data_IF_580237776285
#
_entry.id   IF_580237776285
#
_cell.length_a   1.000
_cell.length_b   1.000
_cell.length_c   1.000
_cell.angle_alpha   90.00
_cell.angle_beta   90.00
_cell.angle_gamma   90.00
#
_symmetry.space_group_name_H-M   'P 1'
#
loop_
_entity.id
_entity.type
_entity.pdbx_description
1 polymer ?
#
# COMPACT_ATOMS: atom_id res chain seq x y z
N UNK A 1 22.91 -36.76 0.74
CA UNK A 1 23.07 -35.92 1.81
C UNK A 1 22.23 -34.69 1.07
N UNK A 2 21.75 -33.79 0.23
CA UNK A 2 20.72 -33.13 -0.51
C UNK A 2 19.42 -33.58 -0.39
N UNK A 3 19.16 -34.65 -0.87
CA UNK A 3 17.72 -35.32 -0.41
C UNK A 3 17.43 -35.21 0.54
N UNK A 4 18.13 -35.30 1.78
CA UNK A 4 17.69 -35.73 3.36
C UNK A 4 17.49 -33.92 3.40
N UNK A 5 18.18 -33.25 3.17
CA UNK A 5 18.36 -31.19 3.94
C UNK A 5 17.25 -31.22 2.75
N UNK A 6 16.59 -31.41 2.23
CA UNK A 6 15.25 -30.86 1.02
C UNK A 6 14.12 -31.30 1.90
N UNK A 7 14.02 -32.34 2.11
CA UNK A 7 13.06 -32.87 2.75
C UNK A 7 12.62 -32.41 4.43
N UNK A 8 13.94 -32.33 5.50
CA UNK A 8 14.03 -31.26 6.20
C UNK A 8 13.20 -30.27 6.34
N UNK A 9 13.96 -29.49 5.13
CA UNK A 9 13.39 -28.01 5.28
C UNK A 9 12.32 -28.25 4.70
N UNK A 10 11.18 -28.88 3.81
CA UNK A 10 9.77 -28.87 3.73
C UNK A 10 9.06 -29.49 4.44
N UNK A 11 9.21 -29.71 5.90
CA UNK A 11 8.79 -30.26 6.72
C UNK A 11 8.66 -29.20 7.52
N UNK A 12 10.24 -28.48 7.70
CA UNK A 12 9.86 -27.22 8.82
C UNK A 12 8.86 -26.36 7.85
N UNK A 13 9.12 -26.31 6.66
CA UNK A 13 8.07 -25.05 5.71
C UNK A 13 6.69 -25.62 6.09
N UNK A 14 6.57 -26.71 6.31
CA UNK A 14 4.66 -26.80 6.36
C UNK A 14 4.31 -26.97 7.66
N UNK A 15 4.96 -26.98 9.48
CA UNK A 15 4.96 -26.06 9.92
C UNK A 15 5.24 -24.79 10.03
N UNK A 16 6.20 -24.10 9.33
CA UNK A 16 6.25 -22.37 9.59
C UNK A 16 4.33 -21.78 9.06
N UNK A 17 3.78 -22.55 7.50
CA UNK A 17 2.77 -22.31 7.42
C UNK A 17 1.57 -22.62 7.94
N UNK A 18 1.76 -23.49 9.01
CA UNK A 18 0.63 -23.72 10.08
C UNK A 18 0.67 -22.42 11.05
N UNK A 19 1.52 -22.00 11.39
CA UNK A 19 1.99 -20.49 12.42
C UNK A 19 2.11 -19.65 11.86
N UNK A 20 1.32 -19.33 10.26
CA UNK A 20 1.04 -17.88 9.33
C UNK A 20 -0.56 -17.10 9.97
N UNK A 21 -0.56 -15.98 10.01
CA UNK A 21 -1.76 -15.46 10.44
C UNK A 21 -1.99 -15.13 9.00
N UNK A 22 -3.82 -14.48 9.72
CA UNK A 22 -4.39 -13.45 8.70
C UNK A 22 -3.41 -12.51 8.51
N UNK A 23 -3.05 -11.21 7.20
CA UNK A 23 -2.69 -9.96 7.31
C UNK A 23 -3.76 -9.08 7.14
N UNK A 24 -3.94 -7.88 8.25
CA UNK A 24 -4.86 -6.73 8.97
C UNK A 24 -4.89 -6.40 8.12
N UNK A 25 -6.14 -5.44 7.32
CA UNK A 25 -6.74 -4.75 6.47
C UNK A 25 -6.90 -2.98 7.30
N UNK A 26 -5.68 -2.74 7.60
CA UNK A 26 -5.41 -1.33 8.64
C UNK A 26 -5.31 0.39 7.58
N UNK A 27 -4.72 -0.36 6.54
CA UNK A 27 -4.64 0.85 5.71
C UNK A 27 -5.71 1.00 5.00
N UNK A 28 -5.95 2.43 4.58
CA UNK A 28 -6.90 2.74 3.67
C UNK A 28 -6.27 3.65 2.52
N UNK A 29 -7.25 3.14 1.15
CA UNK A 29 -7.00 3.90 -0.38
C UNK A 29 -7.77 5.03 -0.06
N UNK A 30 -7.08 5.82 -0.82
CA UNK A 30 -7.74 7.34 -0.22
C UNK A 30 -8.38 7.43 -1.71
N UNK A 31 -8.11 6.97 -2.60
CA UNK A 31 -9.24 6.77 -3.97
C UNK A 31 -9.97 6.17 -3.73
N UNK A 32 -10.33 4.89 -3.28
CA UNK A 32 -11.57 3.88 -3.07
C UNK A 32 -11.98 3.95 -1.90
N UNK A 33 -11.29 4.57 -0.75
CA UNK A 33 -11.72 4.82 0.91
C UNK A 33 -12.28 3.10 1.15
N UNK A 34 -11.49 1.85 0.58
CA UNK A 34 -11.58 0.85 1.05
C UNK A 34 -10.53 0.24 2.01
N UNK A 35 -10.59 -0.53 2.72
CA UNK A 35 -9.14 -0.77 3.72
C UNK A 35 -8.14 -1.67 2.52
N UNK A 36 -7.27 -2.15 3.15
CA UNK A 36 -6.79 -3.21 2.50
C UNK A 36 -5.03 -3.52 3.32
N UNK A 37 -4.50 -4.61 3.48
CA UNK A 37 -3.36 -4.59 4.17
C UNK A 37 -1.97 -4.48 3.78
N UNK A 38 -1.23 -3.67 4.28
CA UNK A 38 -0.06 -3.23 3.53
C UNK A 38 1.06 -4.67 3.30
N UNK A 39 2.12 -3.88 3.06
CA UNK A 39 3.44 -4.50 3.09
C UNK A 39 4.13 -4.99 4.23
N UNK A 40 3.76 -4.24 5.56
CA UNK A 40 4.19 -4.47 6.82
C UNK A 40 3.14 -5.61 7.69
N UNK A 41 1.56 -5.32 7.43
CA UNK A 41 0.74 -5.90 7.62
C UNK A 41 0.76 -7.64 7.03
N UNK A 42 1.12 -8.02 5.90
CA UNK A 42 1.77 -9.13 4.81
C UNK A 42 2.88 -9.76 5.25
N UNK A 43 3.91 -8.96 5.77
CA UNK A 43 5.27 -8.96 6.40
C UNK A 43 4.99 -9.77 7.65
N UNK A 44 4.53 -8.79 8.59
CA UNK A 44 4.49 -9.72 10.05
C UNK A 44 3.56 -10.71 9.92
N UNK A 45 2.40 -10.95 9.52
CA UNK A 45 1.61 -11.83 9.53
C UNK A 45 2.47 -13.35 9.15
N UNK A 46 3.47 -12.77 8.93
CA UNK A 46 4.78 -14.52 8.35
C UNK A 46 5.67 -14.48 9.00
N UNK A 47 6.23 -13.52 8.77
CA UNK A 47 8.14 -13.16 9.91
C UNK A 47 8.42 -14.22 10.68
N UNK A 48 7.60 -14.51 12.31
CA UNK A 48 7.67 -15.05 13.32
C UNK A 48 7.76 -16.25 12.78
N UNK A 49 6.75 -16.84 11.85
CA UNK A 49 6.43 -18.10 11.71
C UNK A 49 7.95 -18.82 11.07
N UNK A 50 8.29 -17.94 9.77
CA UNK A 50 9.39 -18.24 8.93
C UNK A 50 10.51 -17.85 9.65
N UNK A 51 10.85 -17.15 10.58
CA UNK A 51 12.19 -16.98 11.34
C UNK A 51 12.39 -18.18 12.26
N UNK A 52 11.48 -18.49 13.16
CA UNK A 52 11.67 -19.63 14.43
C UNK A 52 11.44 -20.83 13.17
N UNK A 53 11.30 -20.90 12.19
CA UNK A 53 11.25 -22.22 11.54
C UNK A 53 12.24 -22.72 10.59
N UNK A 54 13.36 -21.37 10.69
CA UNK A 54 14.42 -21.46 9.90
C UNK A 54 14.41 -20.94 8.52
N UNK A 55 13.34 -19.85 7.87
CA UNK A 55 13.03 -19.94 6.61
C UNK A 55 13.63 -17.84 6.75
N UNK A 56 13.37 -16.82 5.32
CA UNK A 56 14.22 -16.15 5.51
C UNK A 56 13.83 -15.99 4.30
N UNK A 57 13.48 -14.49 3.84
CA UNK A 57 12.53 -14.35 2.27
C UNK A 57 13.38 -12.96 2.28
N UNK A 58 14.11 -12.61 0.75
CA UNK A 58 14.44 -11.45 0.16
C UNK A 58 13.55 -11.23 -0.97
N UNK A 59 13.70 -9.87 -1.15
CA UNK A 59 13.04 -9.51 -2.29
C UNK A 59 13.72 -8.33 -3.17
N UNK A 60 14.94 -9.00 -3.72
CA UNK A 60 15.97 -8.31 -4.69
C UNK A 60 15.13 -7.82 -5.98
N UNK A 61 15.69 -6.72 -6.31
CA UNK A 61 14.94 -5.84 -7.82
C UNK A 61 15.95 -6.15 -9.14
N UNK A 62 15.68 -6.85 -9.84
CA UNK A 62 16.05 -7.18 -10.81
C UNK A 62 15.62 -6.39 -12.22
N UNK A 63 16.12 -6.21 -13.19
CA UNK A 63 15.56 -6.35 -14.61
C UNK A 63 15.59 -7.48 -15.53
N UNK A 64 14.37 -7.98 -15.81
CA UNK A 64 14.13 -8.85 -16.60
C UNK A 64 14.64 -8.57 -18.34
N UNK A 65 14.92 -9.95 -18.84
CA UNK A 65 15.70 -9.44 -20.04
C UNK A 65 15.04 -8.90 -20.99
N UNK A 66 13.94 -8.95 -20.72
CA UNK A 66 12.38 -7.47 -21.83
C UNK A 66 12.96 -5.89 -21.26
N UNK A 67 14.16 -5.89 -20.61
CA UNK A 67 14.25 -4.37 -19.81
C UNK A 67 13.48 -3.72 -18.99
N UNK A 68 12.17 -4.63 -17.91
CA UNK A 68 11.09 -4.46 -16.96
C UNK A 68 11.86 -4.61 -15.72
N UNK A 69 11.74 -3.39 -14.90
CA UNK A 69 11.96 -3.88 -13.57
C UNK A 69 10.72 -5.05 -12.73
N UNK A 70 11.76 -5.80 -12.62
CA UNK A 70 10.63 -6.89 -10.90
C UNK A 70 11.41 -7.33 -10.29
N UNK A 71 10.70 -7.24 -9.40
CA UNK A 71 11.12 -8.00 -8.04
C UNK A 71 10.64 -9.27 -7.93
N UNK A 72 12.20 -10.08 -7.17
CA UNK A 72 12.06 -11.04 -7.27
C UNK A 72 11.60 -11.64 -5.67
N UNK A 73 10.87 -12.50 -5.14
CA UNK A 73 10.39 -13.04 -3.56
C UNK A 73 11.05 -14.03 -4.21
N UNK A 74 11.71 -14.67 -2.57
CA UNK A 74 12.71 -15.81 -2.80
C UNK A 74 12.52 -16.73 -1.12
N UNK A 75 12.36 -18.17 -0.63
CA UNK A 75 12.21 -18.13 0.30
C UNK A 75 13.14 -19.34 0.24
N UNK A 76 14.28 -19.03 1.29
CA UNK A 76 15.14 -20.15 1.60
C UNK A 76 15.16 -20.52 3.26
N UNK A 77 15.98 -21.80 3.06
CA UNK A 77 16.31 -22.18 4.36
C UNK A 77 17.66 -21.51 4.62
N UNK A 78 17.77 -21.84 6.16
CA UNK A 78 18.79 -21.54 6.56
C UNK A 78 20.57 -21.84 6.35
N UNK A 79 20.43 -23.13 5.24
CA UNK A 79 21.49 -23.74 4.93
C UNK A 79 21.70 -23.21 3.61
N UNK A 80 20.99 -22.28 3.10
CA UNK A 80 20.81 -21.86 1.72
C UNK A 80 19.97 -22.55 0.50
N UNK A 81 19.02 -23.87 1.03
CA UNK A 81 17.91 -24.76 0.23
C UNK A 81 16.89 -23.11 -0.04
N UNK A 82 16.72 -23.11 -1.71
CA UNK A 82 15.88 -22.20 -1.91
C UNK A 82 14.69 -23.14 -2.26
N UNK A 83 13.40 -22.99 -1.64
CA UNK A 83 11.94 -23.46 -1.76
C UNK A 83 11.08 -22.90 -2.53
N UNK A 84 11.40 -21.46 -2.89
CA UNK A 84 10.22 -21.21 -4.05
C UNK A 84 10.75 -19.97 -4.00
N UNK A 85 10.27 -19.38 -5.56
CA UNK A 85 10.98 -18.17 -6.20
C UNK A 85 9.75 -17.74 -7.12
N UNK A 86 9.21 -16.37 -6.46
CA UNK A 86 8.83 -15.78 -7.89
C UNK A 86 8.88 -14.94 -7.94
N UNK A 87 8.67 -14.13 -9.44
CA UNK A 87 8.92 -12.80 -10.12
C UNK A 87 8.10 -12.13 -10.41
N UNK A 88 7.67 -10.63 -9.98
CA UNK A 88 6.53 -9.80 -9.72
C UNK A 88 7.23 -8.27 -11.00
N UNK A 89 6.38 -8.43 -11.91
CA UNK A 89 6.47 -7.21 -12.44
C UNK A 89 6.01 -5.94 -11.81
N UNK A 90 7.03 -4.67 -11.90
CA UNK A 90 7.29 -3.65 -11.41
C UNK A 90 6.50 -2.39 -12.03
N UNK A 91 5.33 -2.39 -12.21
CA UNK A 91 4.56 -1.92 -13.62
C UNK A 91 3.96 0.14 -12.45
N UNK A 92 4.78 0.88 -13.19
CA UNK A 92 4.86 2.02 -12.68
C UNK A 92 3.78 3.21 -13.33
N UNK A 93 2.90 3.80 -12.78
CA UNK A 93 2.30 5.05 -13.99
C UNK A 93 3.25 5.76 -14.53
N UNK A 94 4.60 6.04 -14.11
CA UNK A 94 5.26 6.89 -14.62
C UNK A 94 6.42 6.56 -14.37
N UNK A 95 7.81 6.11 -15.98
CA UNK A 95 8.73 4.88 -15.07
C UNK A 95 9.72 5.94 -15.13
N UNK A 96 9.69 7.57 -15.10
CA UNK A 96 10.67 8.45 -14.45
C UNK A 96 10.75 9.12 -13.60
N UNK A 97 9.38 8.53 -12.61
CA UNK A 97 9.44 9.22 -11.45
C UNK A 97 9.59 8.15 -10.62
N UNK A 98 10.81 8.75 -9.83
CA UNK A 98 11.22 7.85 -8.66
C UNK A 98 10.15 7.51 -7.77
N UNK A 99 8.75 8.36 -7.26
CA UNK A 99 8.16 8.18 -6.32
C UNK A 99 7.13 7.30 -6.77
N UNK A 100 6.71 7.47 -8.25
CA UNK A 100 5.85 6.99 -8.58
C UNK A 100 6.43 5.13 -8.98
N UNK A 101 7.80 4.72 -8.80
CA UNK A 101 8.86 3.96 -9.01
C UNK A 101 8.38 2.87 -7.73
N UNK A 102 8.75 4.27 -6.52
CA UNK A 102 8.75 3.82 -4.96
C UNK A 102 7.55 3.12 -4.54
N UNK A 103 6.34 3.60 -5.33
CA UNK A 103 5.11 3.26 -4.60
C UNK A 103 4.71 1.82 -6.10
N UNK A 104 5.58 1.82 -7.07
CA UNK A 104 5.30 0.59 -7.91
C UNK A 104 5.65 -0.60 -6.86
N UNK A 105 6.88 -0.52 -6.33
CA UNK A 105 7.83 -1.82 -5.74
C UNK A 105 7.61 -1.95 -4.69
N UNK A 106 7.22 -0.84 -3.61
CA UNK A 106 6.41 -1.71 -2.47
C UNK A 106 4.91 -2.09 -3.06
N UNK A 107 3.64 -2.01 -4.27
CA UNK A 107 3.26 -2.76 -4.48
C UNK A 107 3.59 -3.69 -4.73
N UNK A 108 4.45 -4.19 -5.90
CA UNK A 108 4.99 -5.59 -6.11
C UNK A 108 5.39 -6.49 -5.08
N UNK A 109 6.03 -5.84 -4.21
CA UNK A 109 6.48 -6.14 -2.56
C UNK A 109 5.77 -7.15 -2.07
N UNK A 110 4.24 -6.50 -2.05
CA UNK A 110 3.57 -6.87 -0.93
C UNK A 110 2.57 -8.10 -1.84
N UNK A 111 2.52 -8.12 -2.91
CA UNK A 111 1.53 -9.17 -4.42
C UNK A 111 2.62 -10.33 -4.14
N UNK A 112 4.12 -10.32 -4.22
CA UNK A 112 4.95 -11.38 -4.62
C UNK A 112 4.94 -12.05 -3.10
N UNK A 113 4.81 -11.46 -1.82
CA UNK A 113 4.84 -12.15 -0.79
C UNK A 113 3.79 -13.19 -0.53
N UNK A 114 2.51 -12.43 -0.77
CA UNK A 114 0.96 -12.78 -0.46
C UNK A 114 0.91 -14.02 -1.13
N UNK A 115 1.36 -13.80 -2.69
CA UNK A 115 1.41 -14.99 -2.85
C UNK A 115 1.96 -16.48 -2.71
N UNK A 116 3.45 -15.85 -2.85
CA UNK A 116 4.23 -16.66 -2.71
C UNK A 116 3.93 -17.65 -1.63
N UNK A 117 3.43 -17.23 -0.35
CA UNK A 117 3.69 -17.56 0.97
C UNK A 117 2.27 -18.02 0.98
N UNK A 118 0.75 -17.91 -0.24
CA UNK A 118 -0.79 -18.03 -0.14
C UNK A 118 -1.25 -17.03 1.50
N UNK A 119 -0.66 -16.18 1.79
CA UNK A 119 -1.06 -15.12 3.12
C UNK A 119 -2.62 -14.42 2.45
N UNK A 120 -3.60 -14.79 2.69
CA UNK A 120 -4.60 -14.70 2.68
C UNK A 120 -5.09 -13.11 3.46
N UNK A 121 -5.55 -11.99 2.52
CA UNK A 121 -6.04 -11.36 3.58
C UNK A 121 -7.56 -11.39 4.04
N UNK A 122 -7.95 -10.85 5.34
CA UNK A 122 -9.21 -11.08 6.06
C UNK A 122 -10.73 -10.98 5.29
N UNK A 123 -10.63 -10.39 3.67
CA UNK A 123 -11.60 -10.13 2.88
C UNK A 123 -11.31 -10.31 1.25
N UNK A 124 -11.33 -11.45 0.78
CA UNK A 124 -11.37 -11.93 -0.66
C UNK A 124 -11.79 -11.02 -1.59
N UNK A 125 -11.16 -10.13 -2.11
CA UNK A 125 -12.03 -8.78 -2.71
C UNK A 125 -11.97 -9.19 -4.66
N UNK A 126 -12.58 -10.21 -4.55
CA UNK A 126 -12.65 -10.60 -5.72
C UNK A 126 -14.26 -10.27 -6.31
N UNK A 127 -14.94 -9.13 -5.21
CA UNK A 127 -16.00 -8.66 -5.47
C UNK A 127 -16.20 -7.26 -5.91
N UNK A 128 -14.87 -6.65 -5.57
CA UNK A 128 -14.85 -5.11 -5.58
C UNK A 128 -14.44 -4.54 -7.22
N UNK A 129 -14.23 -5.72 -8.17
CA UNK A 129 -13.47 -5.59 -9.49
C UNK A 129 -14.43 -5.62 -10.20
N UNK A 130 -15.55 -6.18 -10.00
CA UNK A 130 -16.91 -6.13 -10.97
C UNK A 130 -17.82 -5.14 -10.20
N UNK A 131 -17.48 -4.07 -10.96
CA UNK A 131 -18.39 -2.93 -10.48
C UNK A 131 -20.14 -3.07 -10.85
N UNK A 132 -20.69 -3.21 -9.56
CA UNK A 132 -21.86 -3.28 -9.19
C UNK A 132 -22.31 -1.58 -9.00
N UNK A 133 -23.19 -1.24 -9.85
CA UNK A 133 -23.85 0.24 -9.80
C UNK A 133 -25.10 -0.13 -9.65
N UNK A 134 -25.31 -0.19 -7.85
CA UNK A 134 -26.80 -0.03 -7.57
C UNK A 134 -26.76 -0.49 -6.24
N UNK A 135 -25.68 -0.99 -5.12
CA UNK A 135 -26.16 -0.87 -3.47
C UNK A 135 -26.39 0.15 -2.99
N UNK A 136 -27.46 0.57 -2.39
CA UNK A 136 -27.75 1.40 -1.45
C UNK A 136 -27.40 0.99 -0.05
N UNK A 137 -26.58 2.41 0.61
CA UNK A 137 -25.41 1.64 1.58
C UNK A 137 -26.78 1.61 2.98
N UNK A 138 -26.43 0.68 3.53
CA UNK A 138 -27.31 0.00 4.51
C UNK A 138 -26.11 1.12 6.04
N UNK A 139 -26.73 1.83 7.03
CA UNK A 139 -25.90 2.12 7.70
C UNK A 139 -25.13 1.24 9.17
N UNK A 140 -23.88 1.01 8.88
CA UNK A 140 -23.51 -0.24 10.05
C UNK A 140 -22.49 0.78 10.82
N UNK A 141 -22.91 0.88 12.35
CA UNK A 141 -22.20 1.86 13.65
C UNK A 141 -20.98 2.24 13.73
N UNK A 142 -20.71 3.07 13.55
CA UNK A 142 -19.25 3.48 13.98
C UNK A 142 -19.25 3.10 15.44
N UNK A 143 -18.65 2.26 15.88
CA UNK A 143 -17.32 2.55 17.24
C UNK A 143 -16.38 3.09 17.52
N UNK A 144 -16.69 4.66 17.74
CA UNK A 144 -15.39 5.50 18.04
C UNK A 144 -14.01 5.07 19.20
N UNK A 145 -13.20 4.63 18.61
CA UNK A 145 -12.00 5.19 19.77
C UNK A 145 -11.17 5.99 19.36
N UNK A 146 -10.93 6.80 20.02
CA UNK A 146 -10.13 8.12 19.75
C UNK A 146 -8.72 7.62 19.42
N UNK A 147 -8.11 8.25 18.41
CA UNK A 147 -6.46 8.20 18.50
C UNK A 147 -5.76 9.05 17.65
N UNK A 148 -4.92 9.84 18.49
CA UNK A 148 -3.85 11.08 18.51
C UNK A 148 -3.43 10.64 16.57
N UNK A 149 -4.05 11.93 15.58
CA UNK A 149 -4.27 11.78 14.48
C UNK A 149 -2.65 12.32 14.23
N UNK A 150 -1.74 11.43 13.99
CA UNK A 150 -0.63 11.77 13.07
C UNK A 150 -0.78 11.89 11.59
N UNK A 151 -1.30 13.11 11.39
CA UNK A 151 -1.32 13.76 10.22
C UNK A 151 -0.52 13.43 8.95
N UNK A 152 -0.10 12.56 7.83
CA UNK A 152 0.34 12.33 6.93
C UNK A 152 0.91 13.24 5.91
N UNK A 153 1.63 14.37 6.40
CA UNK A 153 1.64 15.28 5.17
C UNK A 153 2.07 15.55 3.75
N UNK A 154 2.66 14.11 3.85
CA UNK A 154 3.31 13.73 2.35
C UNK A 154 2.18 12.99 1.22
N UNK A 155 0.92 12.87 2.02
CA UNK A 155 0.14 12.50 1.10
C UNK A 155 -0.93 13.76 1.10
N UNK A 156 -1.02 14.57 1.63
CA UNK A 156 -1.32 15.70 0.96
C UNK A 156 -0.77 16.82 0.28
N UNK A 157 0.64 16.38 0.17
CA UNK A 157 1.45 17.58 -0.44
C UNK A 157 1.52 16.82 -2.11
N UNK A 158 1.29 15.31 -1.99
CA UNK A 158 1.22 14.68 -3.41
C UNK A 158 -0.50 14.94 -3.96
N UNK A 159 -1.22 15.02 -2.87
CA UNK A 159 -2.90 15.45 -3.48
C UNK A 159 -2.43 16.60 -4.28
N UNK A 160 -2.34 17.67 -3.43
CA UNK A 160 -1.49 19.03 -4.09
C UNK A 160 -1.03 19.10 -5.29
N UNK A 161 -0.20 18.65 -5.79
CA UNK A 161 0.60 18.62 -7.01
C UNK A 161 0.01 17.89 -8.01
N UNK A 162 -0.72 16.83 -7.46
CA UNK A 162 -1.73 15.75 -8.37
C UNK A 162 -2.87 17.31 -9.14
N UNK A 163 -3.78 18.31 -8.32
CA UNK A 163 -4.27 19.06 -9.32
C UNK A 163 -3.60 19.57 -10.15
N UNK A 164 -4.86 19.68 -11.10
CA UNK A 164 -4.64 20.54 -12.90
C UNK A 164 -5.13 21.61 -12.90
N UNK A 165 -5.90 22.14 -12.10
CA UNK A 165 -6.36 23.47 -11.97
C UNK A 165 -7.77 23.34 -11.40
N UNK A 166 -8.10 24.79 -10.90
CA UNK A 166 -8.86 25.41 -9.76
C UNK A 166 -10.45 24.15 -9.36
N UNK A 167 -10.97 23.19 -9.88
CA UNK A 167 -11.69 22.20 -9.88
C UNK A 167 -11.42 21.00 -9.07
N UNK A 168 -9.56 20.59 -9.46
CA UNK A 168 -9.34 19.88 -8.11
C UNK A 168 -8.96 20.16 -6.79
N UNK A 169 -8.51 21.86 -7.18
CA UNK A 169 -7.88 22.08 -5.65
C UNK A 169 -9.21 22.60 -5.11
N UNK A 170 -10.65 22.62 -5.80
CA UNK A 170 -11.49 22.86 -4.78
C UNK A 170 -11.93 21.62 -3.88
N UNK A 171 -12.24 20.02 -4.97
CA UNK A 171 -11.92 19.21 -4.56
C UNK A 171 -11.32 18.29 -3.37
N UNK A 172 -9.64 18.61 -3.15
CA UNK A 172 -8.83 18.84 -2.33
C UNK A 172 -9.36 19.81 -1.19
N UNK A 173 -9.56 20.76 -1.09
CA UNK A 173 -10.07 21.87 -0.10
C UNK A 173 -11.18 21.18 0.83
N UNK A 174 -12.16 20.31 -0.40
CA UNK A 174 -13.31 19.84 0.72
C UNK A 174 -12.75 18.47 1.34
N UNK A 175 -12.16 17.80 0.94
CA UNK A 175 -11.40 16.67 2.05
C UNK A 175 -10.56 17.13 3.14
N UNK A 176 -9.54 18.53 2.69
CA UNK A 176 -9.37 18.95 4.30
C UNK A 176 -10.30 19.52 4.97
N UNK A 177 -11.43 19.68 4.97
CA UNK A 177 -12.26 20.73 5.73
C UNK A 177 -12.92 19.38 6.27
N UNK A 178 -13.11 17.95 5.64
CA UNK A 178 -13.32 17.04 6.00
C UNK A 178 -12.84 16.08 7.32
N UNK A 179 -11.49 17.01 6.85
CA UNK A 179 -10.19 16.06 7.89
C UNK A 179 -10.23 16.07 9.90
N UNK A 180 -11.00 16.84 9.36
CA UNK A 180 -10.99 17.40 11.25
C UNK A 180 -9.44 17.72 12.16
N UNK A 181 -8.41 18.79 11.31
CA UNK A 181 -6.74 18.76 11.44
C UNK A 181 -7.23 19.96 12.69
N UNK A 182 -6.24 19.61 13.56
CA UNK A 182 -5.74 20.43 14.18
C UNK A 182 -5.55 21.98 13.78
N UNK A 183 -5.23 23.26 14.49
CA UNK A 183 -4.82 24.68 13.18
C UNK A 183 -3.21 24.41 12.95
N UNK A 184 -2.44 24.19 13.38
CA UNK A 184 -1.20 23.66 12.81
C UNK A 184 -0.79 23.11 11.35
N UNK A 185 -1.69 21.92 11.53
CA UNK A 185 -1.53 20.86 10.42
C UNK A 185 -2.57 21.15 9.53
N UNK A 186 -4.14 21.93 9.66
CA UNK A 186 -4.30 22.63 8.43
C UNK A 186 -3.66 23.42 8.24
N UNK A 187 -2.76 24.96 8.64
CA UNK A 187 -2.25 25.64 8.08
C UNK A 187 -1.20 25.19 7.39
N UNK A 188 -0.92 23.92 7.64
CA UNK A 188 0.45 23.09 6.91
C UNK A 188 0.04 22.54 5.62
N UNK A 189 -1.33 21.62 5.63
CA UNK A 189 -1.55 21.20 4.36
C UNK A 189 -2.56 22.35 3.53
N UNK A 190 -2.82 23.25 4.44
CA UNK A 190 -3.28 24.72 3.44
C UNK A 190 -1.84 25.23 2.68
N UNK A 191 -1.39 25.27 2.92
CA UNK A 191 0.25 25.74 2.16
C UNK A 191 0.57 25.23 1.26
N UNK A 192 0.06 23.90 1.48
CA UNK A 192 0.57 22.83 -0.24
C UNK A 192 -0.60 23.31 -0.82
N UNK A 193 -1.91 23.28 -0.38
CA UNK A 193 -2.86 23.97 -2.07
C UNK A 193 -2.69 25.06 -2.74
N UNK A 194 -1.94 26.36 -1.85
CA UNK A 194 -2.20 27.29 -1.99
C UNK A 194 -1.08 27.75 -2.81
N UNK A 195 0.64 26.85 -2.42
CA UNK A 195 1.47 27.17 -2.97
C UNK A 195 0.85 26.19 -4.32
N UNK A 196 0.64 25.35 -4.63
CA UNK A 196 -0.13 24.84 -5.77
C UNK A 196 -0.68 25.59 -7.03
N UNK A 197 -1.70 25.98 -6.35
CA UNK A 197 -2.81 27.23 -6.33
C UNK A 197 -2.13 28.05 -8.03
N UNK A 198 -0.98 28.78 -7.09
CA UNK A 198 -0.08 29.68 -7.64
C UNK A 198 0.59 28.75 -8.88
N UNK A 199 1.23 27.99 -8.82
CA UNK A 199 2.07 27.47 -9.74
C UNK A 199 0.85 27.16 -10.69
N UNK A 200 -0.39 26.82 -10.71
CA UNK A 200 -1.29 26.75 -11.56
C UNK A 200 -1.59 27.79 -12.31
N UNK A 201 -1.42 29.07 -11.87
CA UNK A 201 -2.27 30.25 -11.98
C UNK A 201 -3.74 30.60 -11.56
N UNK A 202 -4.08 29.76 -10.59
CA UNK A 202 -5.38 29.62 -10.35
C UNK A 202 -4.93 30.88 -8.55
N UNK A 203 -6.27 31.40 -8.39
CA UNK A 203 -6.53 32.55 -7.07
C UNK A 203 -7.30 31.57 -6.21
N UNK A 204 -7.17 32.30 -5.17
CA UNK A 204 -8.05 31.68 -3.91
C UNK A 204 -9.11 33.23 -3.60
N UNK A 205 -10.41 32.78 -4.20
CA UNK A 205 -11.47 33.75 -3.90
C UNK A 205 -11.78 33.41 -2.51
N UNK A 206 -11.47 34.90 -1.22
CA UNK A 206 -12.15 34.39 -0.16
C UNK A 206 -13.73 34.99 0.24
N UNK A 207 -14.18 35.54 -0.81
CA UNK A 207 -15.56 35.63 -0.36
C UNK A 207 -16.70 34.48 -1.41
N UNK A 208 -16.20 33.75 -2.04
CA UNK A 208 -17.02 32.82 -2.69
C UNK A 208 -15.99 31.44 -2.35
N UNK A 209 -15.30 31.94 -1.40
CA UNK A 209 -14.37 30.07 -0.72
C UNK A 209 -13.92 29.37 -1.74
N UNK A 210 -13.63 29.21 -3.07
CA UNK A 210 -13.18 28.26 -3.76
C UNK A 210 -12.23 29.07 -4.16
N UNK A 211 -11.34 27.98 -4.92
CA UNK A 211 -10.42 28.38 -6.52
C UNK A 211 -11.04 28.79 -7.42
N UNK A 212 -10.43 29.63 -7.96
CA UNK A 212 -10.55 29.89 -9.44
C UNK A 212 -9.43 30.18 -10.78
#
# INVERSE_FOLDING_TARGET
MEQATTTAAFEAFLKAQSEFKTAIKDSVNPHFKSKFADFASVYDAVKDALHNNGFYVTQPIQISDNGFPIVETIVRYKDGTEIERSACPVVAKQQNDPQAMGSAITYARRYSLAAILCVVTDDDDAEAAIGDRNAKPQPQQRQQSASSSNVNFDEWQMAADACRGAADLNRLKKDVAASKFGDDDFKKVWAMLTKRAKALGCNYDKDAKNFT
#
